data_IF_632886799708
#
_entry.id   IF_632886799708
#
_cell.length_a   1.000
_cell.length_b   1.000
_cell.length_c   1.000
_cell.angle_alpha   90.00
_cell.angle_beta   90.00
_cell.angle_gamma   90.00
#
_symmetry.space_group_name_H-M   'P 1'
#
loop_
_entity.id
_entity.type
_entity.pdbx_description
1 polymer ?
#
# COMPACT_ATOMS: atom_id res chain seq x y z
N UNK A 1 -34.98 -10.67 -44.07
CA UNK A 1 -34.83 -9.73 -42.54
C UNK A 1 -35.46 -11.37 -41.13
N UNK A 2 -34.85 -11.86 -41.06
CA UNK A 2 -35.07 -13.52 -39.95
C UNK A 2 -33.37 -14.18 -40.07
N UNK A 3 -31.99 -13.66 -39.73
CA UNK A 3 -31.20 -14.76 -39.48
C UNK A 3 -30.29 -13.97 -38.11
N UNK A 4 -31.53 -14.02 -36.94
CA UNK A 4 -30.82 -14.14 -35.35
C UNK A 4 -31.65 -14.72 -34.60
N UNK A 5 -31.98 -15.99 -34.66
CA UNK A 5 -31.88 -16.87 -33.26
C UNK A 5 -30.70 -17.42 -33.16
N UNK A 6 -30.94 -17.81 -31.80
CA UNK A 6 -30.00 -18.40 -31.30
C UNK A 6 -29.36 -19.74 -31.28
N UNK A 7 -28.37 -20.00 -31.27
CA UNK A 7 -27.81 -21.67 -31.43
C UNK A 7 -27.64 -22.50 -33.39
N UNK A 8 -26.73 -21.63 -33.52
CA UNK A 8 -25.82 -21.89 -34.72
C UNK A 8 -24.36 -22.00 -34.23
N UNK A 9 -23.71 -23.13 -33.99
CA UNK A 9 -22.17 -23.29 -34.36
C UNK A 9 -21.86 -23.55 -35.68
N UNK A 10 -21.95 -22.43 -36.77
CA UNK A 10 -21.33 -21.82 -37.94
C UNK A 10 -19.52 -21.37 -37.99
N UNK A 11 -19.18 -22.20 -38.17
CA UNK A 11 -17.49 -22.17 -38.57
C UNK A 11 -17.41 -20.46 -39.23
N UNK A 12 -17.38 -19.63 -37.93
CA UNK A 12 -17.23 -18.11 -38.16
C UNK A 12 -16.46 -17.72 -39.50
N UNK A 13 -15.14 -18.19 -39.87
CA UNK A 13 -14.18 -17.03 -40.93
C UNK A 13 -15.16 -17.21 -42.27
N UNK A 14 -14.98 -18.54 -42.71
CA UNK A 14 -14.78 -18.20 -43.98
C UNK A 14 -16.66 -17.40 -45.22
N UNK A 15 -17.10 -17.49 -44.03
CA UNK A 15 -18.47 -17.16 -44.81
C UNK A 15 -18.79 -15.82 -44.70
N UNK A 16 -17.90 -14.84 -43.46
CA UNK A 16 -18.18 -13.55 -43.40
C UNK A 16 -16.73 -12.58 -44.25
N UNK A 17 -15.86 -13.52 -45.08
CA UNK A 17 -14.84 -12.88 -45.84
C UNK A 17 -15.59 -12.65 -47.09
N UNK A 18 -16.79 -13.19 -47.82
CA UNK A 18 -17.65 -13.07 -49.42
C UNK A 18 -18.33 -12.33 -49.07
N UNK A 19 -18.43 -11.31 -47.89
CA UNK A 19 -19.79 -10.42 -47.96
C UNK A 19 -18.89 -9.13 -48.43
N UNK A 20 -19.62 -8.01 -48.79
CA UNK A 20 -18.86 -6.90 -48.72
C UNK A 20 -18.69 -6.02 -47.79
N UNK A 21 -17.90 -5.24 -47.51
CA UNK A 21 -17.34 -4.69 -46.28
C UNK A 21 -18.33 -3.64 -45.68
N UNK A 22 -19.13 -2.85 -46.21
CA UNK A 22 -20.06 -2.54 -45.07
C UNK A 22 -21.07 -3.25 -44.70
N UNK A 23 -22.07 -4.05 -45.23
CA UNK A 23 -22.62 -5.22 -44.68
C UNK A 23 -21.74 -6.29 -43.36
N UNK A 24 -20.38 -6.55 -43.54
CA UNK A 24 -19.85 -6.73 -42.32
C UNK A 24 -19.72 -6.14 -41.45
N UNK A 25 -19.30 -4.88 -41.69
CA UNK A 25 -19.30 -3.79 -40.31
C UNK A 25 -20.72 -3.89 -40.00
N UNK A 26 -21.92 -3.35 -40.38
CA UNK A 26 -23.40 -3.82 -40.28
C UNK A 26 -23.09 -5.29 -39.19
N UNK A 27 -22.86 -5.78 -39.64
CA UNK A 27 -23.18 -7.33 -38.77
C UNK A 27 -22.35 -7.39 -37.60
N UNK A 28 -21.36 -6.63 -37.49
CA UNK A 28 -20.35 -6.31 -36.48
C UNK A 28 -21.05 -5.46 -35.45
N UNK A 29 -21.40 -4.39 -35.89
CA UNK A 29 -22.34 -3.25 -35.17
C UNK A 29 -23.47 -3.86 -34.62
N UNK A 30 -24.28 -4.29 -35.11
CA UNK A 30 -25.44 -5.37 -34.88
C UNK A 30 -25.52 -6.32 -33.55
N UNK A 31 -24.18 -7.13 -33.72
CA UNK A 31 -23.79 -7.89 -32.90
C UNK A 31 -23.15 -7.13 -31.50
N UNK A 32 -22.38 -6.62 -31.63
CA UNK A 32 -21.82 -5.54 -30.48
C UNK A 32 -22.57 -5.02 -29.84
N UNK A 33 -23.50 -4.40 -30.43
CA UNK A 33 -24.90 -3.96 -29.60
C UNK A 33 -25.87 -4.67 -29.42
N UNK A 34 -26.02 -5.87 -29.46
CA UNK A 34 -26.97 -7.15 -29.72
C UNK A 34 -28.14 -7.06 -28.34
N UNK A 35 -27.19 -6.37 -27.40
CA UNK A 35 -27.48 -5.52 -26.04
C UNK A 35 -27.45 -3.78 -25.63
N UNK A 36 -28.65 -3.36 -24.97
CA UNK A 36 -28.60 -1.97 -24.75
C UNK A 36 -26.63 -1.36 -24.40
N UNK A 37 -26.23 -2.01 -23.42
CA UNK A 37 -24.89 -2.07 -22.77
C UNK A 37 -24.06 -2.82 -23.42
N UNK A 38 -24.46 -2.90 -24.80
CA UNK A 38 -23.09 -3.88 -25.46
C UNK A 38 -23.68 -5.94 -25.04
N UNK A 39 -22.71 -6.38 -25.69
CA UNK A 39 -22.92 -8.09 -25.34
C UNK A 39 -21.34 -8.30 -25.27
N UNK A 40 -20.70 -8.77 -23.85
CA UNK A 40 -19.61 -9.37 -23.40
C UNK A 40 -19.35 -10.54 -24.50
N UNK A 41 -20.58 -11.26 -24.45
CA UNK A 41 -19.82 -12.23 -25.56
C UNK A 41 -19.57 -12.36 -27.15
N UNK A 42 -20.54 -11.03 -27.64
CA UNK A 42 -19.96 -10.56 -29.04
C UNK A 42 -18.13 -9.31 -29.10
N UNK A 43 -17.85 -9.00 -28.00
CA UNK A 43 -17.09 -8.34 -27.70
C UNK A 43 -15.78 -9.52 -27.86
N UNK A 44 -16.00 -10.75 -26.76
CA UNK A 44 -15.49 -11.50 -27.12
C UNK A 44 -14.63 -12.23 -28.22
N UNK A 45 -15.83 -12.56 -28.88
CA UNK A 45 -15.54 -13.03 -29.99
C UNK A 45 -15.23 -12.43 -30.85
N UNK A 46 -15.20 -10.86 -30.90
CA UNK A 46 -14.33 -9.78 -32.27
C UNK A 46 -13.01 -10.02 -31.56
N UNK A 47 -12.62 -9.85 -30.04
CA UNK A 47 -10.94 -9.92 -29.99
C UNK A 47 -10.61 -11.56 -30.41
N UNK A 48 -11.51 -12.57 -30.24
CA UNK A 48 -10.83 -13.85 -30.52
C UNK A 48 -10.64 -13.89 -32.29
N UNK A 49 -11.08 -13.89 -32.98
CA UNK A 49 -10.84 -13.33 -34.28
C UNK A 49 -10.17 -12.79 -34.64
N UNK A 50 -9.38 -11.22 -34.05
CA UNK A 50 -8.37 -10.43 -34.21
C UNK A 50 -6.76 -11.33 -33.47
N UNK A 51 -7.13 -12.26 -32.77
CA UNK A 51 -6.23 -12.64 -32.01
C UNK A 51 -5.65 -14.07 -32.50
N UNK A 52 -6.40 -14.53 -33.89
CA UNK A 52 -6.89 -16.14 -33.79
C UNK A 52 -5.14 -16.45 -34.48
N UNK A 53 -4.43 -17.67 -34.82
CA UNK A 53 -3.32 -17.97 -35.12
C UNK A 53 -2.89 -17.71 -36.65
N UNK A 54 -4.21 -17.87 -37.35
CA UNK A 54 -4.14 -17.26 -38.50
C UNK A 54 -5.59 -16.48 -39.23
N UNK A 55 -5.33 -15.26 -38.64
CA UNK A 55 -6.65 -14.63 -38.83
C UNK A 55 -7.57 -13.87 -40.42
N UNK A 56 -8.18 -13.84 -41.34
CA UNK A 56 -8.03 -12.85 -42.04
C UNK A 56 -7.95 -11.93 -42.14
N UNK A 57 -6.56 -11.15 -42.71
CA UNK A 57 -6.40 -10.03 -42.56
C UNK A 57 -7.86 -8.83 -42.99
N UNK A 58 -8.35 -9.46 -44.06
CA UNK A 58 -9.79 -8.49 -43.97
C UNK A 58 -10.52 -8.66 -42.91
N UNK A 59 -10.82 -9.47 -41.97
CA UNK A 59 -11.96 -9.60 -41.07
C UNK A 59 -11.56 -8.46 -39.86
N UNK A 60 -10.06 -8.89 -39.92
CA UNK A 60 -8.87 -7.72 -39.07
C UNK A 60 -9.18 -6.75 -38.67
N UNK A 61 -9.10 -5.99 -40.25
CA UNK A 61 -9.08 -4.85 -40.56
C UNK A 61 -10.28 -4.49 -40.64
N UNK A 62 -11.70 -5.25 -40.43
CA UNK A 62 -13.20 -4.64 -40.24
C UNK A 62 -13.41 -4.64 -39.04
N UNK A 63 -13.15 -5.46 -38.52
CA UNK A 63 -13.24 -5.27 -36.53
C UNK A 63 -12.67 -4.33 -36.20
N UNK A 64 -10.77 -4.38 -36.51
CA UNK A 64 -10.22 -3.06 -35.77
C UNK A 64 -11.40 -1.47 -36.39
N UNK A 65 -11.77 -1.18 -38.09
CA UNK A 65 -12.22 0.04 -38.26
C UNK A 65 -13.47 -0.02 -37.66
N UNK A 66 -13.83 -0.88 -37.61
CA UNK A 66 -15.49 -0.72 -36.65
C UNK A 66 -14.95 -0.01 -35.60
N UNK A 67 -14.38 -0.70 -34.55
CA UNK A 67 -14.13 -0.54 -33.07
C UNK A 67 -13.67 0.87 -33.00
N UNK A 68 -12.45 0.99 -33.76
CA UNK A 68 -11.38 2.58 -34.30
C UNK A 68 -12.53 3.52 -34.79
N UNK A 69 -13.97 3.31 -35.50
CA UNK A 69 -14.28 4.64 -35.84
C UNK A 69 -15.02 5.53 -34.83
N UNK A 70 -14.95 6.44 -35.34
CA UNK A 70 -15.81 7.65 -34.38
C UNK A 70 -16.85 7.24 -34.48
N UNK A 71 -17.39 6.93 -35.16
CA UNK A 71 -19.16 6.61 -35.07
C UNK A 71 -19.62 5.91 -34.32
N UNK A 72 -18.47 4.44 -33.76
CA UNK A 72 -18.74 3.36 -32.79
C UNK A 72 -18.58 4.10 -31.56
N UNK A 73 -17.16 4.98 -31.30
CA UNK A 73 -17.00 5.50 -30.10
C UNK A 73 -18.06 6.66 -29.71
N UNK A 74 -18.70 7.47 -30.29
CA UNK A 74 -20.12 8.22 -30.59
C UNK A 74 -21.33 7.15 -29.99
N UNK A 75 -21.47 5.94 -30.76
CA UNK A 75 -22.54 5.31 -30.08
C UNK A 75 -21.56 4.36 -28.52
N UNK A 76 -21.32 4.16 -28.24
CA UNK A 76 -20.73 3.53 -27.36
C UNK A 76 -20.58 4.62 -25.68
N UNK A 77 -20.08 5.91 -26.35
CA UNK A 77 -20.21 7.07 -25.60
C UNK A 77 -22.08 7.04 -24.39
N UNK A 78 -22.93 7.46 -25.67
CA UNK A 78 -24.44 7.50 -26.02
C UNK A 78 -24.96 6.29 -25.37
N UNK A 79 -24.85 4.77 -25.57
CA UNK A 79 -25.57 4.10 -24.82
C UNK A 79 -25.21 3.35 -23.70
N UNK A 80 -23.68 3.87 -23.49
CA UNK A 80 -23.49 3.66 -21.98
C UNK A 80 -23.32 4.73 -21.01
N UNK A 81 -23.74 5.91 -21.35
CA UNK A 81 -24.01 7.04 -20.71
C UNK A 81 -22.41 7.60 -20.23
N UNK A 82 -21.31 7.56 -21.08
CA UNK A 82 -19.84 7.43 -20.90
C UNK A 82 -19.83 9.02 -21.16
N UNK A 83 -18.91 9.62 -20.07
CA UNK A 83 -18.69 11.03 -19.92
C UNK A 83 -17.13 10.81 -20.53
N UNK A 84 -16.68 12.24 -21.48
CA UNK A 84 -15.81 11.96 -21.87
C UNK A 84 -14.26 12.82 -21.12
N UNK A 85 -14.93 13.46 -20.09
CA UNK A 85 -13.51 14.02 -19.11
C UNK A 85 -14.58 14.44 -17.76
N UNK A 86 -13.76 14.66 -16.38
CA UNK A 86 -14.21 15.36 -15.11
C UNK A 86 -15.42 15.86 -15.20
N UNK A 87 -14.97 17.12 -16.18
CA UNK A 87 -15.55 18.34 -16.34
C UNK A 87 -17.09 17.75 -16.97
N UNK A 88 -17.45 17.04 -18.13
CA UNK A 88 -18.85 16.94 -18.24
C UNK A 88 -19.30 15.86 -17.45
N UNK A 89 -18.75 15.19 -16.62
CA UNK A 89 -19.52 14.15 -15.82
C UNK A 89 -20.40 15.06 -14.92
N UNK A 90 -19.54 16.50 -14.33
CA UNK A 90 -19.42 17.31 -13.22
C UNK A 90 -21.06 17.50 -13.64
N UNK A 91 -20.66 18.51 -14.82
CA UNK A 91 -22.25 19.06 -15.86
C UNK A 91 -23.69 18.32 -15.95
N UNK A 92 -23.39 16.90 -15.44
CA UNK A 92 -24.44 16.46 -15.51
C UNK A 92 -24.86 15.42 -14.09
N UNK A 93 -24.07 15.77 -12.94
CA UNK A 93 -24.60 15.34 -11.64
C UNK A 93 -26.17 15.38 -10.95
N UNK A 94 -27.00 16.30 -11.42
CA UNK A 94 -28.16 15.87 -11.29
C UNK A 94 -29.01 14.92 -11.77
N UNK A 95 -28.23 14.37 -12.93
CA UNK A 95 -29.01 13.31 -13.69
C UNK A 95 -28.64 11.82 -13.86
N UNK A 96 -27.71 11.91 -12.95
CA UNK A 96 -26.57 10.42 -11.98
C UNK A 96 -27.71 9.84 -11.86
N UNK A 97 -28.08 8.65 -12.01
CA UNK A 97 -28.87 7.67 -11.27
C UNK A 97 -28.36 7.05 -9.77
N UNK A 98 -29.02 7.02 -9.15
CA UNK A 98 -28.24 6.09 -7.99
C UNK A 98 -27.69 4.74 -8.19
N UNK A 99 -28.75 4.10 -8.87
CA UNK A 99 -28.13 2.52 -9.31
C UNK A 99 -28.42 2.50 -10.84
N UNK A 100 -27.44 2.71 -11.53
CA UNK A 100 -27.13 2.12 -13.09
C UNK A 100 -26.65 0.37 -13.60
N UNK A 101 -27.45 0.27 -14.38
CA UNK A 101 -26.67 -1.09 -14.98
C UNK A 101 -25.36 -0.77 -15.71
N UNK A 102 -24.27 -1.96 -15.15
CA UNK A 102 -22.89 -2.06 -15.96
C UNK A 102 -22.70 -1.61 -17.17
N UNK A 103 -22.50 -1.01 -17.53
CA UNK A 103 -22.17 -0.80 -19.35
C UNK A 103 -20.75 -1.94 -19.12
N UNK A 104 -20.77 -2.50 -20.14
CA UNK A 104 -19.33 -3.44 -20.82
C UNK A 104 -18.43 -2.85 -20.10
N UNK A 105 -18.21 -2.01 -20.51
CA UNK A 105 -16.22 -1.84 -20.13
C UNK A 105 -16.36 -1.71 -18.62
N UNK A 106 -17.24 -1.15 -17.52
CA UNK A 106 -17.40 -1.30 -16.25
C UNK A 106 -17.13 -2.78 -16.14
N UNK A 107 -18.34 -3.88 -16.51
CA UNK A 107 -18.25 -5.02 -16.53
C UNK A 107 -17.09 -6.11 -16.78
N UNK A 108 -16.34 -5.85 -17.89
CA UNK A 108 -15.24 -6.42 -18.48
C UNK A 108 -14.04 -5.94 -17.60
N UNK A 109 -14.11 -4.57 -17.06
CA UNK A 109 -12.80 -4.29 -16.25
C UNK A 109 -12.65 -5.25 -14.96
N UNK A 110 -14.07 -5.99 -14.36
CA UNK A 110 -14.52 -6.81 -12.94
C UNK A 110 -13.53 -8.40 -14.09
N UNK A 111 -14.66 -8.57 -14.84
CA UNK A 111 -14.77 -9.98 -15.58
C UNK A 111 -14.41 -10.35 -16.13
N UNK A 112 -13.50 -9.90 -17.17
CA UNK A 112 -12.58 -10.37 -18.26
C UNK A 112 -11.75 -8.88 -19.02
N UNK A 113 -10.80 -8.82 -18.08
CA UNK A 113 -9.31 -7.62 -18.50
C UNK A 113 -9.08 -7.87 -19.91
N UNK A 114 -8.81 -8.43 -20.67
CA UNK A 114 -8.45 -8.91 -21.72
C UNK A 114 -10.01 -8.26 -22.77
N UNK A 115 -10.93 -8.74 -22.68
CA UNK A 115 -11.81 -7.87 -23.40
C UNK A 115 -11.71 -6.10 -23.11
N UNK A 116 -11.47 -5.70 -21.86
CA UNK A 116 -11.24 -4.00 -21.72
C UNK A 116 -9.95 -3.61 -22.20
N UNK A 117 -9.10 -4.49 -22.09
CA UNK A 117 -8.07 -4.03 -22.59
C UNK A 117 -7.75 -4.18 -24.51
N UNK A 118 -8.55 -4.98 -25.01
CA UNK A 118 -9.03 -4.96 -26.34
C UNK A 118 -10.20 -3.56 -26.41
N UNK A 119 -10.66 -3.14 -25.86
CA UNK A 119 -11.62 -1.95 -26.09
C UNK A 119 -10.55 -0.87 -26.19
N UNK A 120 -9.76 -0.46 -25.15
CA UNK A 120 -8.94 0.44 -24.79
C UNK A 120 -7.39 0.04 -25.85
N UNK A 121 -7.13 -1.04 -26.39
CA UNK A 121 -6.04 -0.73 -27.61
C UNK A 121 -6.91 -0.01 -28.87
N UNK A 122 -7.67 -0.52 -29.32
CA UNK A 122 -8.97 0.15 -30.24
C UNK A 122 -9.33 1.39 -30.09
N UNK A 123 -9.22 1.95 -28.68
CA UNK A 123 -9.68 3.57 -28.49
C UNK A 123 -11.34 3.29 -28.59
N UNK A 124 -12.01 2.24 -28.53
CA UNK A 124 -13.39 2.22 -28.26
C UNK A 124 -13.88 3.20 -26.83
N UNK A 125 -12.88 2.61 -26.09
CA UNK A 125 -13.36 3.18 -24.40
C UNK A 125 -11.41 3.89 -24.34
N UNK A 126 -11.90 5.28 -23.62
CA UNK A 126 -10.63 6.44 -23.78
C UNK A 126 -10.43 6.13 -21.77
N UNK A 127 -9.18 5.95 -21.37
CA UNK A 127 -8.66 6.31 -19.83
C UNK A 127 -10.01 7.47 -19.15
N UNK A 128 -9.92 9.02 -19.99
CA UNK A 128 -10.29 9.95 -19.22
C UNK A 128 -11.83 9.98 -18.80
N UNK A 129 -12.74 8.89 -19.74
CA UNK A 129 -13.76 8.30 -19.26
C UNK A 129 -14.06 8.44 -18.15
N UNK A 130 -15.63 8.87 -17.74
CA UNK A 130 -16.66 8.09 -16.23
C UNK A 130 -17.69 7.86 -16.64
N UNK A 131 -18.44 6.57 -16.00
CA UNK A 131 -19.43 5.68 -16.38
C UNK A 131 -20.47 6.45 -15.75
N UNK A 132 -21.84 6.27 -16.33
CA UNK A 132 -22.73 7.01 -15.72
C UNK A 132 -23.54 6.93 -14.38
N UNK A 133 -22.05 6.26 -13.03
CA UNK A 133 -22.19 6.61 -11.87
C UNK A 133 -21.40 7.35 -11.03
N UNK A 134 -20.58 8.24 -12.29
CA UNK A 134 -19.70 9.56 -12.27
C UNK A 134 -18.14 9.23 -11.79
N UNK A 135 -18.20 7.56 -11.77
CA UNK A 135 -16.66 7.20 -11.52
C UNK A 135 -15.66 6.80 -12.83
N UNK A 136 -14.33 7.12 -12.90
CA UNK A 136 -13.54 7.30 -13.66
C UNK A 136 -13.43 5.57 -13.89
N UNK A 137 -12.73 5.08 -14.86
CA UNK A 137 -11.96 3.78 -14.88
C UNK A 137 -11.25 3.33 -14.12
N UNK A 138 -9.78 4.41 -13.61
CA UNK A 138 -8.96 4.56 -12.82
C UNK A 138 -9.62 4.26 -11.28
N UNK A 139 -10.64 4.50 -10.88
CA UNK A 139 -11.76 4.28 -10.01
C UNK A 139 -12.33 3.04 -9.66
N UNK A 140 -12.72 2.66 -10.48
CA UNK A 140 -13.54 1.14 -10.77
C UNK A 140 -12.37 0.31 -10.34
N UNK A 141 -11.08 0.41 -11.31
CA UNK A 141 -9.72 -0.69 -11.38
C UNK A 141 -9.00 -0.39 -9.80
N UNK A 142 -9.21 0.73 -9.23
CA UNK A 142 -8.76 0.84 -7.74
C UNK A 142 -9.42 0.31 -6.98
N UNK A 143 -10.25 0.33 -7.02
CA UNK A 143 -11.41 -0.91 -6.20
C UNK A 143 -11.18 -1.85 -6.19
N UNK A 144 -10.60 -2.50 -7.19
CA UNK A 144 -10.43 -4.33 -7.62
C UNK A 144 -9.28 -4.52 -7.06
N UNK A 145 -8.97 -5.08 -6.03
CA UNK A 145 -7.96 -5.59 -5.14
C UNK A 145 -6.82 -6.29 -6.40
N UNK A 146 -7.37 -7.08 -7.19
CA UNK A 146 -6.67 -7.73 -8.07
C UNK A 146 -5.93 -7.27 -9.60
N UNK A 147 -6.44 -5.89 -9.37
CA UNK A 147 -6.06 -5.31 -10.80
C UNK A 147 -4.65 -4.60 -10.86
N UNK A 148 -3.91 -4.64 -10.45
CA UNK A 148 -2.88 -4.09 -10.65
C UNK A 148 -1.98 -2.94 -11.95
N UNK A 149 -2.31 -4.29 -12.73
CA UNK A 149 -2.21 -4.45 -14.28
C UNK A 149 -2.50 -2.82 -14.92
N UNK A 150 -3.86 -3.29 -14.92
CA UNK A 150 -4.98 -2.18 -15.75
C UNK A 150 -4.38 -0.47 -14.62
N UNK A 151 -4.15 -0.63 -13.80
CA UNK A 151 -3.38 0.91 -13.23
C UNK A 151 -2.30 1.23 -13.62
N UNK A 152 -1.02 0.31 -13.99
CA UNK A 152 -0.14 0.64 -14.94
C UNK A 152 -0.92 1.51 -16.45
N UNK A 153 -1.44 0.62 -16.74
CA UNK A 153 -2.22 0.46 -18.18
C UNK A 153 -2.75 1.93 -18.38
N UNK A 154 -3.72 1.88 -17.44
CA UNK A 154 -4.45 3.92 -17.55
C UNK A 154 -3.67 4.42 -17.29
N UNK A 155 -2.95 4.76 -16.74
CA UNK A 155 -2.27 5.82 -16.36
C UNK A 155 -1.31 6.48 -17.45
N UNK A 156 -0.60 4.68 -18.26
CA UNK A 156 0.21 4.79 -18.96
C UNK A 156 -0.39 5.68 -20.43
N UNK A 157 -1.84 5.45 -20.50
CA UNK A 157 -2.77 5.90 -21.79
C UNK A 157 -3.22 7.22 -21.31
N UNK A 158 -3.40 7.70 -20.14
CA UNK A 158 -3.68 8.56 -19.63
C UNK A 158 -3.44 10.26 -19.40
N UNK A 159 -3.72 11.56 -19.97
CA UNK A 159 -3.11 12.40 -20.69
C UNK A 159 -2.60 13.36 -19.33
N UNK A 160 -1.78 13.61 -19.06
CA UNK A 160 -0.92 14.73 -18.33
C UNK A 160 -1.82 15.12 -17.10
N UNK A 161 -2.69 15.86 -17.54
CA UNK A 161 -3.43 16.70 -17.07
C UNK A 161 -4.44 16.42 -16.76
N UNK A 162 -5.68 14.95 -16.98
CA UNK A 162 -6.01 14.29 -16.36
C UNK A 162 -5.99 13.43 -15.77
N UNK A 163 -4.71 13.34 -15.26
CA UNK A 163 -4.22 12.51 -13.78
C UNK A 163 -4.73 13.63 -12.46
N UNK A 164 -4.72 15.27 -12.99
CA UNK A 164 -5.04 16.21 -12.10
C UNK A 164 -6.42 16.06 -11.82
N UNK A 165 -7.60 15.11 -12.34
CA UNK A 165 -9.08 14.88 -12.57
C UNK A 165 -9.47 14.39 -11.30
N UNK A 166 -10.30 14.67 -10.20
CA UNK A 166 -10.64 13.51 -9.78
C UNK A 166 -11.22 12.16 -9.83
N UNK A 167 -11.07 11.38 -8.96
CA UNK A 167 -11.14 9.94 -9.40
C UNK A 167 -12.45 9.77 -9.93
N UNK A 168 -13.63 10.28 -9.08
CA UNK A 168 -15.21 10.05 -9.41
C UNK A 168 -15.87 11.91 -8.93
N UNK A 169 -16.82 12.42 -9.62
CA UNK A 169 -17.56 13.51 -9.11
C UNK A 169 -17.81 13.18 -7.62
N UNK A 170 -18.00 12.32 -6.82
CA UNK A 170 -18.31 12.63 -5.27
C UNK A 170 -17.39 12.60 -4.53
N UNK A 171 -15.66 12.86 -4.98
CA UNK A 171 -15.10 13.05 -4.30
C UNK A 171 -13.86 13.89 -4.60
N UNK A 172 -13.23 14.48 -3.45
CA UNK A 172 -12.22 15.52 -3.93
C UNK A 172 -10.88 14.99 -4.06
N UNK A 173 -10.45 13.73 -4.24
CA UNK A 173 -9.05 13.39 -4.45
C UNK A 173 -8.87 13.09 -5.90
N UNK A 174 -7.48 13.51 -6.61
CA UNK A 174 -7.34 13.47 -7.91
C UNK A 174 -6.50 12.23 -7.67
N UNK A 175 -6.55 11.31 -9.29
CA UNK A 175 -6.21 10.00 -9.40
C UNK A 175 -4.75 10.12 -9.23
N UNK A 176 -3.89 11.21 -9.02
CA UNK A 176 -2.26 11.47 -9.06
C UNK A 176 -2.34 11.34 -7.25
N UNK A 177 -3.40 12.37 -6.36
CA UNK A 177 -3.04 11.76 -4.99
C UNK A 177 -3.79 10.40 -4.71
N UNK A 178 -4.16 9.74 -5.02
CA UNK A 178 -4.81 8.37 -4.92
C UNK A 178 -3.49 8.05 -5.43
N UNK A 179 -2.76 7.37 -6.23
CA UNK A 179 -1.45 6.70 -6.66
C UNK A 179 -0.78 6.72 -5.24
N UNK A 180 0.02 7.79 -4.30
CA UNK A 180 0.19 7.50 -3.40
C UNK A 180 0.90 6.28 -2.40
N UNK A 181 -0.70 6.12 -2.40
CA UNK A 181 -0.59 4.43 -1.66
C UNK A 181 0.23 3.60 -2.23
N UNK A 182 0.61 3.34 -3.41
CA UNK A 182 1.01 2.43 -4.32
C UNK A 182 2.22 2.72 -4.57
N UNK A 183 3.58 2.60 -4.16
CA UNK A 183 4.83 3.50 -4.99
C UNK A 183 5.27 2.69 -6.69
N UNK A 184 4.43 1.67 -6.96
CA UNK A 184 4.94 1.50 -8.05
C UNK A 184 3.61 2.53 -9.47
N UNK A 185 2.59 2.58 -8.66
CA UNK A 185 1.76 3.23 -9.23
C UNK A 185 2.00 4.72 -8.97
N UNK A 186 2.36 4.93 -8.46
CA UNK A 186 2.81 6.64 -7.93
C UNK A 186 3.90 6.75 -8.68
N UNK A 187 4.98 6.20 -9.07
CA UNK A 187 6.22 6.39 -9.97
C UNK A 187 5.96 6.32 -11.22
N UNK A 188 4.75 5.43 -11.65
CA UNK A 188 4.51 5.57 -13.38
C UNK A 188 3.55 7.32 -13.77
N UNK A 189 2.89 7.45 -12.45
CA UNK A 189 2.03 8.99 -12.40
C UNK A 189 2.72 9.92 -12.41
N UNK A 190 4.22 9.61 -11.63
CA UNK A 190 4.91 10.69 -11.40
C UNK A 190 5.50 11.21 -12.76
N UNK A 191 6.12 9.56 -13.62
CA UNK A 191 6.64 10.07 -14.19
C UNK A 191 6.28 10.69 -15.89
N UNK A 192 5.08 10.88 -15.31
CA UNK A 192 3.41 11.00 -16.65
C UNK A 192 3.67 12.79 -16.65
N UNK A 193 3.76 12.96 -15.05
CA UNK A 193 3.32 13.88 -14.89
C UNK A 193 4.64 15.23 -14.64
N UNK A 194 5.65 14.46 -14.20
CA UNK A 194 7.19 15.67 -14.30
C UNK A 194 7.66 15.43 -15.97
N UNK A 195 7.46 14.76 -16.82
CA UNK A 195 7.43 15.28 -18.17
C UNK A 195 7.07 15.58 -18.92
N UNK A 196 5.69 16.91 -18.14
CA UNK A 196 5.27 17.85 -18.51
C UNK A 196 5.62 19.28 -17.77
N UNK A 197 6.27 20.00 -18.62
CA UNK A 197 7.22 21.23 -18.16
C UNK A 197 5.79 21.84 -17.72
N UNK A 198 4.91 22.25 -18.86
CA UNK A 198 3.21 23.31 -18.40
C UNK A 198 2.69 22.87 -17.32
N UNK A 199 2.36 21.91 -16.26
CA UNK A 199 1.93 21.37 -15.53
C UNK A 199 2.34 22.10 -13.99
N UNK A 200 1.70 22.73 -13.24
CA UNK A 200 1.70 23.71 -12.39
C UNK A 200 1.57 22.40 -10.77
N UNK A 201 2.40 21.86 -10.41
CA UNK A 201 2.40 20.67 -9.47
C UNK A 201 2.17 20.86 -8.50
N UNK A 202 2.52 22.63 -7.88
CA UNK A 202 3.14 22.82 -6.39
C UNK A 202 2.01 22.78 -5.26
N UNK A 203 0.81 22.52 -5.59
CA UNK A 203 -0.38 22.14 -4.60
C UNK A 203 -1.47 21.42 -5.25
N UNK A 204 -0.47 20.27 -5.77
CA UNK A 204 -0.94 18.72 -6.18
C UNK A 204 -1.58 17.93 -5.31
N UNK A 205 -0.43 18.34 -4.05
CA UNK A 205 -0.68 17.50 -3.16
C UNK A 205 -0.84 17.58 -1.63
N UNK A 206 -1.95 17.07 -0.94
CA UNK A 206 -2.03 17.61 0.28
C UNK A 206 -1.18 16.97 1.63
N UNK A 207 -1.20 17.51 2.86
CA UNK A 207 -0.55 17.00 3.68
C UNK A 207 -0.62 15.05 3.84
N UNK A 208 -1.77 14.60 3.86
CA UNK A 208 -1.83 13.23 4.10
C UNK A 208 -1.04 12.40 2.86
N UNK A 209 -1.06 13.19 1.21
CA UNK A 209 -0.80 12.04 0.41
C UNK A 209 1.14 12.59 0.37
N UNK A 210 1.44 13.89 1.06
CA UNK A 210 3.11 13.62 1.56
C UNK A 210 3.40 12.44 2.77
N UNK A 211 2.91 12.58 3.61
CA UNK A 211 2.76 11.78 4.34
C UNK A 211 2.80 10.02 3.60
N UNK A 212 2.25 9.88 3.00
CA UNK A 212 2.08 8.48 2.17
C UNK A 212 3.37 8.44 1.21
N UNK A 213 3.84 9.16 0.17
CA UNK A 213 4.63 9.53 -0.56
C UNK A 213 6.01 8.96 0.39
N UNK A 214 6.31 9.84 1.40
CA UNK A 214 7.09 9.44 2.42
C UNK A 214 7.57 7.93 2.81
N UNK A 215 6.50 6.99 2.52
CA UNK A 215 7.09 5.69 2.73
C UNK A 215 7.52 5.22 1.81
N UNK A 216 7.77 5.78 0.58
CA UNK A 216 8.58 4.68 -0.57
C UNK A 216 9.40 5.73 -1.20
N UNK A 217 9.66 7.17 -1.05
CA UNK A 217 10.09 7.83 -2.10
C UNK A 217 11.84 7.72 -1.72
N UNK A 218 12.42 8.24 -2.50
CA UNK A 218 13.87 7.70 -2.59
C UNK A 218 14.67 9.73 -3.17
N UNK A 219 15.99 9.63 -2.63
CA UNK A 219 16.06 10.94 -3.14
C UNK A 219 16.46 11.41 -4.29
N UNK A 220 16.24 10.48 -5.54
CA UNK A 220 16.07 11.04 -6.55
C UNK A 220 14.64 11.61 -6.57
N UNK A 221 13.86 10.39 -6.45
CA UNK A 221 12.31 11.47 -6.50
C UNK A 221 12.04 12.64 -5.47
N UNK A 222 12.64 12.41 -4.35
CA UNK A 222 12.51 13.87 -3.49
C UNK A 222 13.14 15.03 -4.25
N UNK A 223 13.75 14.70 -5.05
CA UNK A 223 15.24 15.79 -5.62
C UNK A 223 13.89 16.14 -7.23
N UNK A 224 13.37 15.91 -7.77
CA UNK A 224 12.49 15.34 -8.68
C UNK A 224 10.99 16.04 -8.42
N UNK A 225 10.58 15.96 -7.08
CA UNK A 225 9.48 16.78 -6.68
C UNK A 225 9.88 17.45 -5.83
N UNK A 226 10.85 17.83 -5.52
CA UNK A 226 11.69 19.29 -5.39
C UNK A 226 11.39 20.48 -6.35
N UNK A 227 12.28 19.94 -7.39
CA UNK A 227 12.21 21.28 -8.75
C UNK A 227 10.80 21.03 -8.89
N UNK A 228 9.98 20.27 -9.18
CA UNK A 228 8.40 20.67 -9.18
C UNK A 228 7.50 21.37 -8.50
N UNK A 229 8.30 22.01 -7.29
CA UNK A 229 7.80 22.90 -6.52
C UNK A 229 7.10 21.77 -5.61
N UNK A 230 6.75 20.42 -5.52
CA UNK A 230 6.46 19.39 -4.52
C UNK A 230 7.26 19.19 -3.25
N UNK A 231 7.58 19.75 -2.10
CA UNK A 231 8.50 19.88 -1.19
C UNK A 231 7.69 18.94 0.02
N UNK A 232 8.61 17.95 0.08
CA UNK A 232 8.08 16.62 0.62
C UNK A 232 8.31 16.70 2.43
N UNK A 233 9.31 17.95 2.27
CA UNK A 233 9.93 18.16 3.59
C UNK A 233 9.08 19.12 4.65
N UNK A 234 7.96 19.61 3.90
CA UNK A 234 7.21 20.44 4.30
C UNK A 234 5.72 19.83 4.84
N UNK A 235 5.81 18.89 5.61
CA UNK A 235 5.05 18.35 6.48
C UNK A 235 4.77 18.86 7.91
N UNK A 236 3.74 20.17 7.97
CA UNK A 236 3.52 20.90 9.37
C UNK A 236 2.22 20.46 9.70
N UNK A 237 2.01 19.96 11.01
CA UNK A 237 1.09 19.92 11.57
C UNK A 237 -0.43 19.36 11.29
N UNK A 238 -0.74 18.18 10.70
CA UNK A 238 -2.32 18.10 10.53
C UNK A 238 -3.24 18.64 12.06
N UNK A 239 -4.03 18.95 11.64
CA UNK A 239 -4.90 19.28 12.96
C UNK A 239 -5.67 18.09 13.68
N UNK A 240 -5.03 17.06 13.44
CA UNK A 240 -5.62 15.54 14.43
C UNK A 240 -4.23 14.95 14.76
N UNK A 241 -2.85 15.47 14.28
CA UNK A 241 -1.75 14.36 14.77
C UNK A 241 -0.58 14.86 13.71
N UNK A 242 0.35 15.12 14.92
CA UNK A 242 1.84 15.80 14.27
C UNK A 242 2.68 14.78 13.68
N UNK A 243 2.04 13.91 12.53
CA UNK A 243 2.79 13.59 12.18
C UNK A 243 3.83 13.86 10.97
N UNK A 244 4.41 13.97 10.42
CA UNK A 244 5.74 14.51 9.13
C UNK A 244 6.16 13.35 8.46
N UNK A 245 6.80 13.87 7.39
CA UNK A 245 7.36 13.41 6.68
C UNK A 245 8.74 12.38 7.41
N UNK A 246 9.32 12.88 8.24
CA UNK A 246 10.19 11.61 9.64
C UNK A 246 9.61 10.73 9.68
N UNK A 247 8.34 10.72 10.26
CA UNK A 247 7.41 9.45 11.22
C UNK A 247 6.69 8.66 9.97
N UNK A 248 6.97 8.92 8.71
CA UNK A 248 6.79 7.99 7.49
C UNK A 248 7.60 7.29 7.43
N UNK A 249 9.21 8.14 7.31
CA UNK A 249 10.14 7.45 7.39
C UNK A 249 10.58 6.36 8.41
N UNK A 250 10.67 6.94 9.35
CA UNK A 250 10.89 6.13 10.61
C UNK A 250 9.84 4.70 10.48
N UNK A 251 9.15 5.08 10.40
CA UNK A 251 8.09 3.58 10.52
C UNK A 251 7.53 2.71 9.21
N UNK A 252 7.98 3.01 8.41
CA UNK A 252 8.02 2.40 6.93
C UNK A 252 8.86 2.49 5.89
N UNK A 253 9.75 3.21 6.00
CA UNK A 253 10.61 3.42 4.60
C UNK A 253 11.56 2.00 4.60
N UNK A 254 11.55 1.60 3.43
CA UNK A 254 12.45 -0.02 3.71
C UNK A 254 13.91 0.66 3.28
N UNK A 255 14.38 1.54 2.90
CA UNK A 255 15.91 2.19 2.95
C UNK A 255 15.69 3.52 3.39
N UNK A 256 15.95 4.43 4.93
CA UNK A 256 15.35 4.92 5.52
C UNK A 256 16.23 6.49 5.48
N UNK A 257 17.90 5.76 5.78
CA UNK A 257 18.89 6.29 5.52
C UNK A 257 19.76 7.60 5.06
N UNK A 258 18.99 7.40 2.99
CA UNK A 258 19.37 8.28 2.38
C UNK A 258 18.74 9.25 2.43
N UNK A 259 17.46 9.00 2.72
CA UNK A 259 16.18 9.68 3.31
C UNK A 259 16.35 10.98 4.56
N UNK A 260 16.78 10.65 5.43
CA UNK A 260 16.91 11.05 6.80
C UNK A 260 17.94 11.81 6.15
N UNK A 261 19.18 11.83 6.09
CA UNK A 261 20.30 12.33 4.89
C UNK A 261 19.86 13.65 4.30
N UNK A 262 18.55 13.18 3.67
CA UNK A 262 17.98 14.45 2.38
C UNK A 262 17.33 15.35 3.35
N UNK A 263 16.39 14.67 4.33
CA UNK A 263 15.54 15.11 5.56
C UNK A 263 16.26 16.35 5.69
N UNK A 264 16.90 16.02 6.77
CA UNK A 264 18.39 16.87 7.46
C UNK A 264 19.00 18.35 6.79
N UNK A 265 19.12 18.19 6.19
CA UNK A 265 19.08 19.21 4.58
C UNK A 265 18.15 20.05 4.37
N UNK A 266 16.66 20.14 4.58
CA UNK A 266 15.24 20.00 3.75
C UNK A 266 14.92 20.79 5.21
N UNK A 267 14.52 20.28 5.96
CA UNK A 267 13.76 20.47 7.25
C UNK A 267 14.24 20.13 8.59
N UNK A 268 13.64 20.46 9.27
CA UNK A 268 14.09 20.30 11.17
C UNK A 268 13.74 19.34 11.76
N UNK A 269 14.80 18.41 12.39
CA UNK A 269 13.56 17.29 13.11
C UNK A 269 12.84 17.52 14.35
N UNK A 270 11.82 16.74 14.27
CA UNK A 270 10.56 16.89 15.50
C UNK A 270 11.07 17.04 16.36
N UNK A 271 10.42 18.36 17.37
CA UNK A 271 10.88 19.19 18.46
C UNK A 271 9.86 17.67 19.81
N UNK A 272 9.86 17.63 20.92
CA UNK A 272 9.34 17.07 22.18
C UNK A 272 7.83 17.36 22.05
N UNK A 273 7.42 18.18 21.61
CA UNK A 273 5.80 18.76 21.23
C UNK A 273 5.36 17.83 20.20
N UNK A 274 5.87 17.44 19.11
CA UNK A 274 5.15 16.28 18.24
C UNK A 274 5.32 14.99 18.88
N UNK A 275 4.30 14.57 19.63
CA UNK A 275 4.20 12.82 19.51
C UNK A 275 3.67 12.16 18.96
N UNK A 276 4.12 10.95 18.94
CA UNK A 276 4.91 9.73 18.98
C UNK A 276 6.28 10.53 18.24
N UNK A 277 7.20 10.67 18.64
CA UNK A 277 8.53 11.03 18.31
C UNK A 277 8.54 10.00 17.02
N UNK A 278 9.31 10.10 16.08
CA UNK A 278 10.01 9.53 15.20
C UNK A 278 10.74 8.18 15.43
N UNK A 279 11.81 8.27 16.28
CA UNK A 279 12.54 7.14 17.09
C UNK A 279 11.61 6.00 17.72
N UNK A 280 10.45 6.44 18.27
CA UNK A 280 9.27 6.08 19.18
C UNK A 280 8.58 4.85 17.71
N UNK A 281 8.39 5.67 16.94
CA UNK A 281 7.70 4.58 16.20
C UNK A 281 8.46 3.86 15.11
N UNK A 282 9.56 4.25 14.83
CA UNK A 282 10.46 3.68 14.36
C UNK A 282 11.13 1.96 15.64
N UNK A 283 11.14 1.63 16.90
CA UNK A 283 11.46 1.34 17.65
C UNK A 283 9.81 0.50 17.74
N UNK A 284 8.83 0.82 17.98
CA UNK A 284 7.66 0.28 17.47
C UNK A 284 7.24 -0.52 16.67
N UNK A 285 8.00 -0.56 15.19
CA UNK A 285 7.68 -1.13 14.01
C UNK A 285 8.64 -2.09 13.85
N UNK A 286 10.01 -2.28 15.09
CA UNK A 286 11.16 -3.02 14.38
C UNK A 286 12.03 -2.65 13.29
N UNK A 287 12.07 -1.03 13.47
CA UNK A 287 12.82 -0.53 12.13
C UNK A 287 14.34 -0.01 12.54
N UNK A 288 15.10 -0.93 12.68
CA UNK A 288 16.50 -1.18 13.40
C UNK A 288 17.48 0.10 12.65
N UNK A 289 17.47 0.01 11.04
CA UNK A 289 18.45 0.73 10.30
C UNK A 289 17.64 2.53 10.78
N UNK A 290 16.69 2.54 11.08
CA UNK A 290 15.89 3.86 10.92
C UNK A 290 15.96 4.19 12.47
N UNK A 291 16.31 3.33 13.96
CA UNK A 291 15.96 3.79 15.51
C UNK A 291 17.37 3.76 14.97
N UNK A 292 18.67 3.12 14.58
CA UNK A 292 20.30 3.64 14.91
C UNK A 292 20.66 5.10 14.14
N UNK A 293 19.97 5.23 13.15
CA UNK A 293 20.11 6.23 12.33
C UNK A 293 19.27 7.91 13.26
N UNK A 294 18.24 7.42 14.10
CA UNK A 294 17.46 8.85 14.82
C UNK A 294 18.61 8.61 16.25
N UNK A 295 18.95 7.83 16.46
CA UNK A 295 19.77 7.70 17.68
C UNK A 295 20.89 8.28 17.51
N UNK A 296 21.81 8.09 16.47
CA UNK A 296 22.84 8.94 16.07
C UNK A 296 22.64 10.19 16.08
N UNK A 297 21.43 11.00 15.92
CA UNK A 297 21.80 12.51 15.38
C UNK A 297 20.30 13.03 15.82
N UNK A 298 19.29 12.40 16.71
CA UNK A 298 19.07 12.81 18.06
C UNK A 298 19.75 13.44 19.49
N UNK A 299 19.83 14.30 20.17
CA UNK A 299 20.30 14.82 21.36
C UNK A 299 19.63 14.78 22.52
N UNK A 300 18.27 14.09 22.43
CA UNK A 300 17.22 14.43 23.05
C UNK A 300 17.13 12.71 24.15
N UNK A 301 17.21 13.05 25.16
CA UNK A 301 17.75 12.28 26.14
C UNK A 301 16.15 11.57 26.66
N UNK A 302 15.17 11.97 26.51
CA UNK A 302 13.79 11.60 27.01
C UNK A 302 13.29 10.74 26.08
N UNK A 303 13.39 11.27 24.49
CA UNK A 303 12.56 10.09 23.87
C UNK A 303 13.65 8.73 23.43
N UNK A 304 15.06 8.78 24.11
CA UNK A 304 15.84 7.43 24.29
C UNK A 304 15.32 6.63 25.15
N UNK A 305 15.16 7.55 26.33
CA UNK A 305 14.57 6.49 27.46
C UNK A 305 12.79 6.12 26.95
N UNK A 306 12.22 6.74 26.59
CA UNK A 306 10.95 6.14 25.83
C UNK A 306 10.92 5.21 25.08
N UNK A 307 11.64 5.37 24.18
CA UNK A 307 12.08 4.06 23.06
C UNK A 307 13.06 2.80 23.85
N UNK A 308 13.95 3.39 24.58
CA UNK A 308 14.53 2.31 24.99
C UNK A 308 13.40 1.25 26.11
N UNK A 309 12.37 1.81 26.52
CA UNK A 309 11.03 0.90 26.93
C UNK A 309 10.45 -0.05 26.75
N UNK A 310 10.17 1.01 25.16
CA UNK A 310 9.47 0.36 23.73
C UNK A 310 10.63 -0.86 23.38
N UNK A 311 12.07 -0.97 23.43
CA UNK A 311 12.30 -1.76 23.08
C UNK A 311 12.80 -3.02 23.70
N UNK A 312 12.66 -2.70 25.48
CA UNK A 312 12.83 -3.30 26.44
C UNK A 312 11.71 -4.30 26.21
N UNK A 313 10.56 -4.06 26.19
CA UNK A 313 8.99 -4.74 26.27
C UNK A 313 9.03 -5.96 24.91
N UNK A 314 9.35 -5.82 23.85
CA UNK A 314 9.32 -6.03 23.06
C UNK A 314 10.00 -7.48 22.70
N UNK A 315 9.36 -8.39 21.77
CA UNK A 315 10.14 -9.86 22.19
C UNK A 315 10.80 -10.04 20.73
N UNK A 316 11.13 -9.19 20.61
CA UNK A 316 11.95 -9.21 18.87
C UNK A 316 13.46 -9.08 19.12
N UNK A 317 14.06 -10.04 17.80
CA UNK A 317 16.19 -9.62 17.91
C UNK A 317 15.88 -7.97 17.21
N UNK A 318 15.18 -7.53 16.09
CA UNK A 318 15.34 -6.33 16.04
C UNK A 318 15.01 -5.61 17.45
N UNK A 319 14.23 -5.47 18.24
CA UNK A 319 14.61 -4.81 18.97
C UNK A 319 15.34 -4.78 20.24
N UNK A 320 15.92 -5.86 20.50
CA UNK A 320 17.41 -5.91 21.25
C UNK A 320 18.65 -5.45 20.33
N UNK A 321 18.64 -5.49 18.93
CA UNK A 321 19.59 -4.17 18.43
C UNK A 321 19.79 -3.04 18.99
N UNK A 322 18.24 -2.83 18.33
CA UNK A 322 17.52 -1.20 19.18
C UNK A 322 18.05 -0.76 20.12
N UNK A 323 17.63 -2.00 20.96
CA UNK A 323 17.62 -1.64 22.59
C UNK A 323 19.96 -1.32 23.07
N UNK A 324 20.72 -1.96 22.29
CA UNK A 324 21.99 -2.38 22.54
C UNK A 324 22.84 -0.79 21.74
N UNK A 325 21.20 -0.07 20.76
CA UNK A 325 22.05 0.96 20.17
C UNK A 325 21.97 1.83 20.87
N UNK A 326 20.58 1.97 22.01
CA UNK A 326 20.50 3.12 22.80
C UNK A 326 21.16 2.95 23.66
N UNK A 327 21.51 1.95 24.44
CA UNK A 327 22.18 1.98 25.38
C UNK A 327 24.04 1.91 25.30
N UNK A 328 24.37 2.02 23.78
CA UNK A 328 25.46 2.67 23.47
C UNK A 328 25.54 3.78 23.77
N UNK A 329 24.77 4.58 23.11
CA UNK A 329 24.13 5.99 22.61
C UNK A 329 24.37 6.74 24.59
N UNK A 330 23.66 6.31 24.96
CA UNK A 330 23.11 6.51 26.19
C UNK A 330 24.29 6.51 27.65
N UNK A 331 25.50 5.64 27.01
CA UNK A 331 26.89 5.60 27.52
C UNK A 331 27.40 6.92 27.62
N UNK A 332 27.51 8.14 26.26
CA UNK A 332 28.34 8.87 25.75
C UNK A 332 27.53 9.76 26.46
N UNK A 333 26.36 9.85 26.02
CA UNK A 333 25.56 11.46 27.12
C UNK A 333 25.14 11.66 28.05
N UNK A 334 24.74 10.31 28.66
CA UNK A 334 24.93 10.33 30.45
C UNK A 334 25.46 8.89 30.82
N UNK A 335 26.49 8.96 31.12
CA UNK A 335 27.24 7.71 31.64
C UNK A 335 26.89 7.59 33.49
N UNK A 336 25.88 6.93 33.61
CA UNK A 336 25.72 6.49 35.07
C UNK A 336 24.20 7.04 35.50
N UNK A 337 22.77 6.75 34.38
CA UNK A 337 21.67 6.80 34.94
C UNK A 337 21.49 5.23 35.44
N UNK A 338 21.55 4.98 36.83
CA UNK A 338 21.11 3.34 37.22
C UNK A 338 19.65 3.33 36.90
N UNK A 339 18.88 4.34 37.06
CA UNK A 339 17.27 4.38 37.60
C UNK A 339 16.72 3.90 35.82
N UNK A 340 17.20 4.32 35.05
CA UNK A 340 16.88 4.40 33.71
C UNK A 340 17.06 2.21 33.55
N UNK A 341 18.28 1.74 33.89
CA UNK A 341 18.96 0.86 33.75
C UNK A 341 17.82 -0.21 34.34
N UNK A 342 17.13 0.26 35.64
CA UNK A 342 16.51 -0.43 36.37
C UNK A 342 15.14 -0.36 35.75
N UNK A 343 14.77 0.68 35.21
CA UNK A 343 13.40 0.57 34.39
C UNK A 343 13.53 -0.54 33.34
N UNK A 344 14.34 -0.06 32.50
CA UNK A 344 14.82 -1.01 31.06
C UNK A 344 14.98 -2.55 31.53
N UNK A 345 15.45 -2.81 33.23
CA UNK A 345 15.28 -4.09 33.33
C UNK A 345 13.84 -5.04 33.78
N UNK A 346 13.20 -4.12 34.64
CA UNK A 346 11.73 -4.16 34.72
C UNK A 346 10.52 -4.50 33.86
N UNK A 347 11.23 -3.49 32.58
CA UNK A 347 10.78 -3.56 30.97
C UNK A 347 10.50 -4.65 30.79
N UNK A 348 11.82 -5.64 30.37
CA UNK A 348 12.37 -6.30 29.60
C UNK A 348 11.78 -7.63 30.54
N UNK A 349 11.56 -7.93 31.71
CA UNK A 349 10.83 -8.97 32.49
C UNK A 349 9.28 -8.87 32.36
N UNK A 350 8.99 -7.87 32.11
CA UNK A 350 7.34 -7.34 32.25
C UNK A 350 7.16 -7.99 31.03
N UNK A 351 7.89 -7.45 29.63
CA UNK A 351 7.58 -8.07 28.63
C UNK A 351 7.31 -8.90 28.11
N UNK A 352 8.47 -10.05 28.76
CA UNK A 352 8.53 -11.60 28.57
C UNK A 352 7.16 -12.46 29.13
N UNK A 353 7.37 -11.80 30.46
CA UNK A 353 5.76 -12.47 31.25
C UNK A 353 4.19 -12.23 30.60
N UNK A 354 4.54 -10.87 29.99
CA UNK A 354 3.53 -10.21 29.14
C UNK A 354 3.10 -11.22 27.26
N UNK A 355 4.19 -11.41 27.22
CA UNK A 355 4.24 -12.60 26.20
C UNK A 355 4.09 -13.71 26.54
N UNK A 356 4.62 -14.43 27.24
CA UNK A 356 4.34 -16.03 27.85
C UNK A 356 2.53 -16.02 28.31
N UNK A 357 2.26 -14.90 28.66
CA UNK A 357 0.40 -14.95 29.04
C UNK A 357 -0.25 -15.15 27.61
N UNK A 358 0.58 -14.08 26.77
CA UNK A 358 -0.02 -14.43 25.31
C UNK A 358 -0.25 -15.78 24.12
N UNK A 359 0.87 -16.55 24.44
CA UNK A 359 1.70 -17.36 23.81
C UNK A 359 0.69 -18.79 24.52
N UNK A 360 -0.02 -18.61 25.90
CA UNK A 360 -0.36 -19.72 26.85
C UNK A 360 -2.10 -19.34 26.48
N UNK A 361 -2.60 -18.23 26.18
CA UNK A 361 -3.72 -17.95 25.95
C UNK A 361 -4.10 -18.52 24.16
N UNK A 362 -2.83 -18.53 23.52
CA UNK A 362 -3.03 -18.66 22.10
C UNK A 362 -3.07 -19.97 21.87
N UNK A 363 -2.70 -20.57 22.64
CA UNK A 363 -2.75 -22.39 22.91
C UNK A 363 -3.42 -23.02 23.81
N UNK A 364 -4.24 -21.98 24.39
CA UNK A 364 -5.80 -22.83 24.96
C UNK A 364 -6.58 -22.72 23.63
N UNK A 365 -6.16 -22.01 23.24
CA UNK A 365 -7.40 -21.51 22.04
C UNK A 365 -7.58 -22.42 20.74
N UNK A 366 -5.92 -22.47 20.65
CA UNK A 366 -5.75 -24.04 19.57
C UNK A 366 -5.94 -25.31 19.77
N UNK A 367 -6.31 -25.58 20.90
CA UNK A 367 -6.27 -26.71 21.82
C UNK A 367 -8.29 -26.92 21.60
N UNK A 368 -8.35 -25.51 22.20
CA UNK A 368 -10.09 -26.13 21.95
C UNK A 368 -10.95 -26.21 20.61
N UNK A 369 -10.26 -25.21 19.27
CA UNK A 369 -10.57 -25.18 18.47
C UNK A 369 -9.90 -26.90 17.56
N UNK A 370 -8.78 -27.25 17.75
CA UNK A 370 -8.12 -28.52 17.63
C UNK A 370 -7.53 -29.20 18.50
N UNK A 371 -8.53 -30.34 18.77
CA UNK A 371 -8.27 -31.07 20.25
C UNK A 371 -6.98 -32.34 19.47
N UNK A 372 -7.39 -32.49 18.67
CA UNK A 372 -6.54 -33.75 17.46
C UNK A 372 -5.37 -33.24 17.58
N UNK A 373 -4.86 -31.95 17.88
CA UNK A 373 -3.48 -31.31 17.24
C UNK A 373 -2.54 -30.72 18.71
N UNK A 374 -3.23 -31.57 19.73
CA UNK A 374 -3.05 -31.06 21.15
C UNK A 374 -1.29 -30.79 21.52
N UNK A 375 -0.97 -32.07 20.95
CA UNK A 375 0.79 -32.18 21.00
C UNK A 375 1.54 -31.52 20.53
N UNK A 376 1.29 -31.40 19.37
CA UNK A 376 1.80 -30.58 18.46
C UNK A 376 1.85 -28.96 18.63
N UNK A 377 0.88 -28.74 19.56
CA UNK A 377 0.78 -26.75 19.93
C UNK A 377 1.55 -26.84 20.66
N UNK A 378 1.54 -27.88 21.84
CA UNK A 378 2.08 -27.78 23.07
C UNK A 378 3.55 -27.55 22.67
N UNK A 379 4.06 -28.55 22.24
CA UNK A 379 5.91 -28.63 21.39
C UNK A 379 6.05 -26.75 20.40
N UNK A 380 4.95 -26.04 20.22
CA UNK A 380 4.84 -25.27 19.29
C UNK A 380 5.44 -24.23 20.29
N UNK A 381 4.12 -24.07 21.41
CA UNK A 381 4.27 -23.26 22.67
C UNK A 381 5.61 -23.12 22.87
N UNK A 382 6.27 -24.24 23.64
CA UNK A 382 7.33 -24.40 24.17
C UNK A 382 8.57 -24.30 23.86
N UNK A 383 8.39 -23.95 22.18
CA UNK A 383 9.57 -23.46 21.61
C UNK A 383 9.96 -22.10 21.47
N UNK A 384 8.39 -21.86 21.30
CA UNK A 384 8.31 -20.06 21.35
C UNK A 384 8.69 -19.29 22.62
N UNK A 385 8.01 -20.42 23.95
CA UNK A 385 8.84 -19.66 25.35
C UNK A 385 9.96 -19.66 25.82
N UNK A 386 11.14 -21.16 25.00
CA UNK A 386 12.20 -21.30 24.98
C UNK A 386 12.99 -19.72 24.14
N UNK A 387 12.49 -19.51 23.36
CA UNK A 387 13.05 -18.37 22.30
C UNK A 387 12.91 -17.22 23.02
N UNK A 388 11.73 -16.54 23.52
CA UNK A 388 11.28 -15.56 24.56
C UNK A 388 12.14 -15.41 25.53
N UNK A 389 12.37 -16.48 26.16
CA UNK A 389 13.04 -16.33 27.51
C UNK A 389 14.73 -16.04 27.21
N UNK A 390 15.23 -17.02 26.13
CA UNK A 390 16.59 -16.58 25.48
C UNK A 390 17.27 -15.00 25.43
N UNK A 391 15.90 -14.53 24.56
CA UNK A 391 15.73 -13.07 24.08
C UNK A 391 15.83 -12.30 25.38
N UNK A 392 14.98 -12.53 26.24
CA UNK A 392 15.04 -11.65 27.27
C UNK A 392 16.16 -11.77 28.33
N UNK A 393 17.66 -12.95 28.01
CA UNK A 393 18.71 -13.15 29.07
C UNK A 393 19.24 -12.25 28.46
N UNK A 394 19.58 -12.82 26.57
CA UNK A 394 20.16 -11.79 26.20
C UNK A 394 20.02 -10.00 26.45
N UNK A 395 19.22 -9.44 26.51
CA UNK A 395 18.52 -8.01 26.61
C UNK A 395 19.10 -7.85 28.08
N UNK A 396 19.43 -8.48 28.86
CA UNK A 396 19.39 -8.90 30.24
C UNK A 396 20.87 -8.41 30.69
N UNK A 397 21.54 -9.26 29.47
CA UNK A 397 22.92 -9.57 29.83
C UNK A 397 23.69 -8.12 29.19
N UNK A 398 22.76 -7.97 27.94
CA UNK A 398 23.46 -6.50 27.56
C UNK A 398 23.42 -5.43 27.92
N UNK A 399 22.11 -5.18 28.82
CA UNK A 399 21.83 -4.29 29.88
C UNK A 399 22.75 -3.91 30.72
N UNK A 400 23.28 -4.99 31.71
CA UNK A 400 24.34 -5.01 32.18
C UNK A 400 25.43 -5.02 31.94
N UNK A 401 26.22 -5.58 31.14
CA UNK A 401 27.76 -5.39 30.42
C UNK A 401 27.92 -4.22 30.54
N UNK A 402 26.91 -3.43 30.48
CA UNK A 402 26.72 -1.77 29.70
C UNK A 402 27.19 -0.73 31.29
N UNK A 403 26.96 -1.64 32.58
CA UNK A 403 26.81 -0.69 33.76
C UNK A 403 27.78 -1.22 34.93
N UNK A 404 27.85 -0.53 36.06
CA UNK A 404 28.06 -1.10 37.48
C UNK A 404 27.81 -1.99 37.56
N UNK A 405 28.39 -3.05 39.06
CA UNK A 405 27.06 -3.52 39.97
C UNK A 405 25.93 -2.92 39.93
N UNK A 406 24.68 -3.85 40.10
CA UNK A 406 23.62 -3.36 40.27
C UNK A 406 22.99 -4.78 40.84
N UNK A 407 21.85 -4.40 42.14
CA UNK A 407 20.83 -5.17 42.47
C UNK A 407 19.29 -5.16 41.69
N UNK A 408 19.19 -6.80 41.13
CA UNK A 408 17.51 -6.05 40.60
C UNK A 408 16.67 -6.46 41.51
N UNK A 409 15.59 -6.26 42.05
CA UNK A 409 14.24 -6.66 42.82
C UNK A 409 14.06 -7.88 42.87
N UNK A 410 13.87 -8.31 43.93
CA UNK A 410 13.26 -9.84 44.00
C UNK A 410 11.81 -9.98 43.71
N UNK A 411 11.55 -9.12 42.96
CA UNK A 411 10.08 -8.70 43.06
C UNK A 411 10.16 -9.70 41.01
N UNK A 412 10.76 -9.35 40.46
CA UNK A 412 11.18 -9.55 39.04
C UNK A 412 11.37 -11.16 38.99
N UNK A 413 11.78 -12.08 39.91
CA UNK A 413 12.51 -13.33 39.86
C UNK A 413 11.10 -14.16 40.26
N UNK A 414 10.57 -13.35 41.14
CA UNK A 414 9.22 -13.68 41.55
C UNK A 414 8.06 -14.15 40.51
N UNK A 415 8.09 -13.09 39.60
CA UNK A 415 7.01 -12.53 38.24
C UNK A 415 7.50 -13.40 36.66
N UNK A 416 8.81 -13.80 36.77
CA UNK A 416 9.01 -14.64 36.31
C UNK A 416 8.46 -16.22 36.09
N UNK A 417 8.78 -16.46 37.58
CA UNK A 417 8.97 -17.94 38.20
C UNK A 417 7.07 -18.19 37.65
N UNK A 418 6.16 -16.77 38.11
CA UNK A 418 4.84 -17.09 38.12
C UNK A 418 3.91 -17.22 36.94
N UNK A 419 5.01 -16.57 35.62
CA UNK A 419 4.79 -16.71 34.18
C UNK A 419 5.65 -17.83 33.59
N UNK A 420 5.94 -18.96 34.56
CA UNK A 420 6.51 -20.05 33.96
C UNK A 420 7.62 -20.31 33.18
N UNK A 421 8.91 -18.78 33.32
CA UNK A 421 9.48 -18.27 33.07
C UNK A 421 10.58 -19.02 33.72
N UNK A 422 11.28 -20.13 33.61
CA UNK A 422 12.19 -20.92 34.69
C UNK A 422 13.63 -20.43 33.99
N UNK A 423 13.99 -20.63 32.93
CA UNK A 423 15.67 -20.16 33.03
C UNK A 423 15.36 -18.78 33.11
N UNK A 424 14.55 -17.73 32.99
CA UNK A 424 14.61 -16.50 33.25
C UNK A 424 14.89 -16.52 34.96
N UNK A 425 13.92 -17.06 35.50
CA UNK A 425 14.18 -16.72 37.10
C UNK A 425 15.11 -17.41 37.81
N UNK A 426 16.04 -18.36 37.08
CA UNK A 426 16.83 -18.84 37.45
C UNK A 426 18.12 -17.97 37.43
N UNK A 427 18.23 -17.74 35.75
CA UNK A 427 19.27 -16.80 35.79
C UNK A 427 18.99 -15.22 36.49
N UNK A 428 17.91 -14.63 36.93
CA UNK A 428 18.05 -13.89 37.71
C UNK A 428 18.29 -14.17 39.53
N UNK A 429 18.01 -15.08 39.66
CA UNK A 429 18.24 -15.19 41.03
C UNK A 429 19.50 -15.33 41.47
N UNK A 430 20.59 -15.63 40.25
CA UNK A 430 22.20 -15.50 40.04
C UNK A 430 22.62 -14.82 40.15
N UNK A 431 21.71 -13.18 39.27
CA UNK A 431 21.96 -11.83 39.64
C UNK A 431 21.86 -11.21 41.10
N UNK A 432 21.13 -11.61 41.64
CA UNK A 432 21.00 -10.89 42.96
C UNK A 432 21.91 -11.82 43.94
N UNK A 433 22.90 -12.66 43.84
CA UNK A 433 24.10 -13.11 44.42
C UNK A 433 24.99 -12.59 44.52
N UNK A 434 25.41 -11.98 43.34
CA UNK A 434 26.97 -11.18 43.20
C UNK A 434 26.74 -9.68 43.75
#
# INVERSE_FOLDING_TARGET
>A
MQFIQEGYPYTFPQQLERLPSELLQHIIELRFFSKPLGSHYALYQLRLLIHESNPSLRIRREIGNFIQSVRTREMIRTRWSLYINYEEAVSHLPEIPRRSEKDIATSTLTECQDCFNFMLDYGAILPPYYNNDGHSFFALAYSIEKNREILYRLISLTEPKQLLKPLSIGLTDTIFQQTVTCAKVFKICWDRLDSDPDLDLSFTLRVKHIYDVCKHVNVDLANRMLARRINISLGLATRNGNLTAWHAVAKFHPDPKPIFEWLSKHAWLPTEEQRPAPLLLATQSDRVEAAIWLISHNSNTRNYRIAAMEAAKRQTDESLDILTAIAEQALIIQPKDAALLQDILIEIVFGVCTESKRLLSTMGYLCEQQPWATERHVEQYERSLMSVEDLAIRKIEETIAKSDPFSLPEAQALAASDANLHELAEFLGKLEGK
#
